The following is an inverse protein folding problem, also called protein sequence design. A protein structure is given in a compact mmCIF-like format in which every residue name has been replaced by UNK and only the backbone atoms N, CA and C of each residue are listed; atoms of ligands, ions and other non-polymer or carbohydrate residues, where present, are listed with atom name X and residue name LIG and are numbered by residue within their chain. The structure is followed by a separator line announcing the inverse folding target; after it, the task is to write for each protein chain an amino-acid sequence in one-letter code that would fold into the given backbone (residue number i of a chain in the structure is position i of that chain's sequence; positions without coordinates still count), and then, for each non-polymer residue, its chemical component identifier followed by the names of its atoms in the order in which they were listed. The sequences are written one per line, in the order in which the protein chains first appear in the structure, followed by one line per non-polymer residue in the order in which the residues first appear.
data_IF_841380746923
#
_entry.id   IF_841380746923
#
_cell.length_a   1.000
_cell.length_b   1.000
_cell.length_c   1.000
_cell.angle_alpha   90.00
_cell.angle_beta   90.00
_cell.angle_gamma   90.00
#
_symmetry.space_group_name_H-M   'P 1'
#
loop_
_entity.id
_entity.type
_entity.pdbx_description
1 polymer ?
#
# COMPACT_ATOMS: atom_id res chain seq x y z
N UNK A 1 -18.02 17.83 10.61
CA UNK A 1 -16.80 17.55 9.95
C UNK A 1 -16.71 15.97 9.60
N UNK A 2 -16.59 15.83 8.41
CA UNK A 2 -16.46 14.34 8.11
C UNK A 2 -14.69 14.06 8.65
N UNK A 3 -15.21 13.10 9.49
CA UNK A 3 -13.59 12.81 9.91
C UNK A 3 -12.64 12.17 8.98
N UNK A 4 -11.89 12.90 8.35
CA UNK A 4 -10.90 12.47 7.70
C UNK A 4 -10.02 11.11 7.74
N UNK A 5 -10.45 9.93 7.24
CA UNK A 5 -9.95 9.03 7.25
C UNK A 5 -8.85 8.64 6.11
N UNK A 6 -7.73 8.10 6.62
CA UNK A 6 -6.70 7.27 5.93
C UNK A 6 -7.89 6.21 5.29
N UNK A 7 -6.51 5.79 4.30
CA UNK A 7 -7.00 5.21 2.78
C UNK A 7 -6.09 4.49 3.06
N UNK A 8 -6.30 2.56 2.56
CA UNK A 8 -5.47 1.59 2.23
C UNK A 8 -6.00 0.76 1.17
N UNK A 9 -5.28 0.30 0.33
CA UNK A 9 -5.71 -0.85 -0.79
C UNK A 9 -4.96 -2.34 -0.56
N UNK A 10 -5.25 -2.91 0.10
CA UNK A 10 -4.52 -4.18 -0.17
C UNK A 10 -5.47 -5.60 -0.46
N UNK A 11 -5.00 -6.57 -0.28
CA UNK A 11 -5.26 -8.34 -0.04
C UNK A 11 -6.57 -8.28 1.14
N UNK A 12 -7.59 -9.23 0.79
CA UNK A 12 -8.44 -9.46 1.57
C UNK A 12 -7.95 -10.63 2.24
N UNK A 13 -7.19 -11.37 1.53
CA UNK A 13 -6.62 -12.89 2.56
C UNK A 13 -5.30 -11.95 2.84
N UNK A 14 -5.13 -12.78 4.11
CA UNK A 14 -3.38 -12.53 4.54
C UNK A 14 -2.33 -13.28 3.64
N UNK A 15 -0.94 -12.96 3.49
CA UNK A 15 0.10 -13.63 3.28
C UNK A 15 0.84 -14.73 4.33
N UNK A 16 1.57 -14.84 3.90
CA UNK A 16 1.91 -16.17 4.43
C UNK A 16 2.70 -15.26 5.94
N UNK A 17 3.11 -14.20 5.69
CA UNK A 17 3.71 -13.39 7.35
C UNK A 17 2.52 -13.01 7.91
N UNK A 18 1.48 -13.45 7.53
CA UNK A 18 0.46 -12.90 8.36
C UNK A 18 -0.57 -11.70 7.95
N UNK A 19 0.46 -10.57 6.97
CA UNK A 19 0.07 -9.24 6.77
C UNK A 19 -0.77 -9.44 5.94
N UNK A 20 -1.39 -8.24 5.34
CA UNK A 20 -2.23 -8.58 3.89
C UNK A 20 -1.49 -7.02 2.88
N UNK A 21 -0.85 -7.65 2.35
CA UNK A 21 -0.02 -6.98 0.73
C UNK A 21 -0.54 -5.84 0.56
N UNK A 22 -0.46 -4.79 0.28
CA UNK A 22 -0.86 -3.60 -0.22
C UNK A 22 -1.09 -4.08 -1.68
N UNK A 23 -2.26 -2.66 -2.64
CA UNK A 23 -1.60 -2.57 -3.99
C UNK A 23 -0.62 -2.44 -4.84
N UNK A 24 0.45 -2.23 -4.33
CA UNK A 24 1.90 -1.22 -5.16
C UNK A 24 2.62 -3.29 -4.88
N UNK A 25 2.25 -3.78 -3.22
CA UNK A 25 3.05 -4.78 -3.37
C UNK A 25 2.16 -6.08 -4.31
N UNK A 26 0.77 -6.04 -4.30
CA UNK A 26 0.38 -7.28 -5.28
C UNK A 26 0.61 -7.32 -6.56
N UNK A 27 0.71 -5.92 -6.93
CA UNK A 27 1.16 -5.65 -9.00
C UNK A 27 2.90 -5.85 -8.68
N UNK A 28 3.61 -5.48 -8.06
CA UNK A 28 5.10 -6.14 -7.92
C UNK A 28 4.80 -7.84 -8.01
N UNK A 29 4.31 -8.27 -7.23
CA UNK A 29 4.43 -9.60 -7.35
C UNK A 29 3.95 -10.09 -8.92
N UNK A 30 2.97 -9.78 -9.22
CA UNK A 30 2.54 -9.57 -10.75
C UNK A 30 3.57 -9.72 -11.52
N UNK A 31 4.52 -8.58 -11.59
CA UNK A 31 5.48 -8.25 -12.46
C UNK A 31 7.01 -8.56 -12.27
N UNK A 32 7.01 -9.13 -10.54
CA UNK A 32 8.19 -10.03 -10.41
C UNK A 32 8.14 -11.74 -11.25
N UNK A 33 6.89 -11.82 -11.30
CA UNK A 33 6.58 -13.55 -11.54
C UNK A 33 6.36 -13.37 -13.28
N UNK A 34 6.56 -12.99 -13.78
CA UNK A 34 6.29 -12.09 -15.62
C UNK A 34 5.08 -12.04 -16.12
N UNK A 35 4.25 -12.26 -15.52
CA UNK A 35 2.63 -12.21 -15.48
C UNK A 35 1.79 -11.26 -15.90
N UNK A 36 2.47 -10.08 -16.07
CA UNK A 36 2.11 -8.90 -16.85
C UNK A 36 2.38 -8.89 -18.23
N UNK A 37 1.31 -8.51 -19.19
CA UNK A 37 1.66 -8.49 -20.26
C UNK A 37 2.11 -7.14 -20.68
N UNK A 38 3.24 -6.87 -22.17
CA UNK A 38 4.23 -5.72 -22.20
C UNK A 38 3.68 -4.21 -22.16
N UNK A 39 2.29 -3.93 -21.99
CA UNK A 39 1.12 -2.57 -21.94
C UNK A 39 1.34 -2.71 -20.80
N UNK A 40 0.76 -3.28 -19.52
CA UNK A 40 0.73 -3.52 -18.15
C UNK A 40 2.25 -3.20 -17.92
N UNK A 41 2.79 -4.53 -17.99
CA UNK A 41 4.44 -3.54 -17.50
C UNK A 41 4.85 -2.38 -17.76
N UNK A 42 4.63 -1.65 -19.03
CA UNK A 42 5.10 -0.59 -19.45
C UNK A 42 4.28 0.69 -18.21
N UNK A 43 2.99 0.30 -18.06
CA UNK A 43 1.71 1.00 -16.90
C UNK A 43 1.92 1.01 -15.87
N UNK A 44 2.69 -0.03 -15.13
CA UNK A 44 3.10 -0.29 -13.82
C UNK A 44 4.89 0.23 -13.68
N UNK A 45 5.48 -0.07 -14.27
CA UNK A 45 7.08 0.83 -14.24
C UNK A 45 6.79 2.23 -14.17
N UNK A 46 5.97 2.92 -15.30
CA UNK A 46 5.93 4.27 -15.38
C UNK A 46 4.74 5.06 -14.00
N UNK A 47 3.99 3.97 -13.50
CA UNK A 47 3.41 4.51 -12.14
C UNK A 47 4.15 4.27 -11.15
N UNK A 48 4.98 3.08 -11.33
CA UNK A 48 6.00 3.34 -9.83
C UNK A 48 7.09 4.33 -10.21
N UNK A 49 8.03 4.53 -11.22
CA UNK A 49 9.02 5.72 -11.37
C UNK A 49 7.76 7.31 -10.48
N UNK A 50 6.79 7.29 -10.93
CA UNK A 50 6.24 8.01 -10.88
C UNK A 50 6.02 8.38 -9.22
N UNK A 51 5.57 7.09 -8.50
CA UNK A 51 5.11 7.25 -6.83
C UNK A 51 7.06 7.14 -6.32
N UNK A 52 8.27 7.05 -7.15
CA UNK A 52 9.04 6.90 -6.11
C UNK A 52 9.87 7.85 -6.32
N UNK A 53 9.40 8.82 -7.55
CA UNK A 53 9.99 10.31 -7.68
C UNK A 53 9.42 10.94 -6.70
N UNK A 54 8.08 10.89 -6.13
CA UNK A 54 7.37 11.59 -5.64
C UNK A 54 7.06 12.31 -3.91
N UNK A 55 7.17 10.51 -3.70
CA UNK A 55 7.05 10.64 -2.06
C UNK A 55 8.08 10.16 -1.46
N UNK A 56 8.60 10.73 0.03
CA UNK A 56 9.58 9.70 0.75
C UNK A 56 9.12 8.65 0.50
N UNK A 57 10.62 7.56 0.22
CA UNK A 57 10.34 6.07 0.97
C UNK A 57 10.49 5.99 2.42
N UNK A 58 9.50 5.56 3.20
CA UNK A 58 9.64 5.73 4.42
C UNK A 58 10.75 4.53 4.98
N UNK A 59 11.71 3.46 4.78
CA UNK A 59 12.88 3.03 4.93
C UNK A 59 14.08 3.73 4.39
N UNK A 60 13.89 4.54 3.88
CA UNK A 60 14.97 5.28 3.19
C UNK A 60 15.22 6.77 4.21
N UNK A 61 14.12 7.39 4.92
CA UNK A 61 13.91 8.06 6.19
C UNK A 61 14.49 7.20 7.59
N UNK A 62 13.61 5.96 7.93
CA UNK A 62 14.07 5.40 9.15
C UNK A 62 14.11 3.35 8.62
N UNK A 63 14.96 2.78 8.34
CA UNK A 63 14.89 1.74 7.76
C UNK A 63 14.17 0.48 9.32
N UNK A 64 13.74 1.02 10.04
CA UNK A 64 13.11 0.21 11.17
C UNK A 64 11.84 0.29 10.91
N UNK A 65 10.83 0.96 10.26
CA UNK A 65 9.90 1.25 10.06
C UNK A 65 9.19 -0.04 9.79
N UNK A 66 9.37 -0.73 8.61
CA UNK A 66 9.04 -1.90 8.25
C UNK A 66 9.63 -3.73 9.00
N UNK A 67 10.20 -2.81 10.32
CA UNK A 67 10.95 -4.06 10.72
C UNK A 67 10.32 -5.07 11.52
N UNK A 68 10.20 -6.79 10.97
CA UNK A 68 9.45 -6.89 11.91
C UNK A 68 9.29 -7.83 13.34
N UNK A 69 10.00 -7.73 13.92
CA UNK A 69 10.28 -7.85 15.11
C UNK A 69 9.69 -6.50 15.92
N UNK A 70 10.29 -4.80 15.35
CA UNK A 70 9.96 -4.10 16.05
C UNK A 70 8.44 -3.32 15.57
N UNK A 71 7.98 -3.90 14.22
CA UNK A 71 6.49 -3.19 13.66
C UNK A 71 5.44 -4.12 13.02
N UNK A 72 5.58 -5.42 13.60
CA UNK A 72 4.65 -6.59 13.37
C UNK A 72 3.39 -5.90 12.73
N UNK A 73 3.41 -6.64 11.37
CA UNK A 73 2.57 -6.20 10.17
C UNK A 73 2.25 -5.03 9.89
N UNK A 74 3.14 -3.87 9.70
CA UNK A 74 3.55 -2.42 9.90
C UNK A 74 2.72 -2.11 8.22
N UNK A 75 2.06 -1.40 8.43
CA UNK A 75 1.45 -1.00 6.83
C UNK A 75 1.23 0.00 6.50
N UNK A 76 1.45 0.81 5.45
CA UNK A 76 1.29 2.10 4.90
C UNK A 76 -0.18 2.35 4.14
N UNK A 77 -0.86 3.23 5.15
CA UNK A 77 -1.54 4.26 4.72
C UNK A 77 -2.19 5.56 4.25
N UNK A 78 -2.49 5.38 2.90
CA UNK A 78 -2.65 7.33 2.37
C UNK A 78 -3.43 8.01 3.28
N UNK A 79 -2.91 9.69 3.51
CA UNK A 79 -3.89 10.92 3.79
C UNK A 79 -4.94 10.80 3.06
N UNK A 80 -5.99 10.84 3.62
CA UNK A 80 -6.72 11.66 2.88
C UNK A 80 -6.79 12.86 1.70
N UNK A 81 -5.67 13.55 2.05
CA UNK A 81 -5.52 14.75 1.62
C UNK A 81 -4.05 14.15 0.27
N UNK A 82 -4.07 13.36 0.27
CA UNK A 82 -2.98 12.84 -0.60
C UNK A 82 -3.40 12.36 -1.98
N UNK A 83 -4.60 13.37 -2.38
CA UNK A 83 -5.57 13.13 -3.20
C UNK A 83 -5.14 12.52 -5.37
N UNK A 84 -3.84 13.10 -5.41
CA UNK A 84 -3.13 12.62 -6.61
C UNK A 84 -2.54 11.30 -6.57
N UNK A 85 -1.87 11.03 -5.39
CA UNK A 85 -1.72 9.60 -4.96
C UNK A 85 -3.02 9.07 -5.21
N UNK A 86 -3.78 8.67 -4.51
CA UNK A 86 -4.86 7.71 -4.32
C UNK A 86 -5.50 7.74 -6.00
N UNK A 87 -5.53 9.10 -6.59
CA UNK A 87 -6.37 8.99 -7.81
C UNK A 87 -5.46 8.06 -8.83
N UNK A 88 -4.19 7.80 -8.71
CA UNK A 88 -2.85 7.05 -9.36
C UNK A 88 -2.89 5.37 -8.99
N UNK A 89 -4.11 5.66 -8.01
CA UNK A 89 -3.90 3.69 -7.65
C UNK A 89 -4.59 3.09 -8.52
N UNK A 90 -5.81 3.67 -9.54
CA UNK A 90 -6.64 2.95 -10.81
C UNK A 90 -5.82 2.31 -11.46
N UNK A 91 -4.37 2.53 -12.10
CA UNK A 91 -4.16 1.49 -12.71
C UNK A 91 -3.77 0.43 -12.20
N UNK A 92 -3.04 0.44 -11.23
CA UNK A 92 -3.04 -0.76 -10.33
C UNK A 92 -4.17 -1.60 -10.03
N UNK A 93 -5.14 -0.97 -9.93
CA UNK A 93 -6.03 -1.87 -9.57
C UNK A 93 -6.99 -2.46 -11.06
N UNK A 94 -6.63 -1.66 -11.74
CA UNK A 94 -7.09 -2.01 -13.30
C UNK A 94 -6.01 -3.69 -13.71
N UNK A 95 -5.05 -3.67 -13.37
CA UNK A 95 -3.81 -5.05 -13.66
C UNK A 95 -4.38 -5.56 -12.68
N UNK A 96 -4.67 -5.44 -11.12
CA UNK A 96 -4.89 -7.19 -10.29
C UNK A 96 -6.32 -6.81 -10.78
N UNK A 97 -7.60 -6.55 -11.14
CA UNK A 97 -8.42 -7.09 -11.75
C UNK A 97 -7.90 -8.38 -13.14
N UNK A 98 -7.94 -7.33 -13.86
CA UNK A 98 -7.62 -8.29 -15.21
C UNK A 98 -6.78 -9.26 -14.68
N UNK A 99 -5.83 -9.45 -13.64
CA UNK A 99 -5.34 -11.11 -13.31
C UNK A 99 -5.86 -11.59 -12.35
N UNK A 100 -7.09 -11.57 -11.89
CA UNK A 100 -7.91 -12.06 -10.67
C UNK A 100 -7.62 -11.90 -9.51
N UNK A 101 -6.91 -10.73 -9.35
CA UNK A 101 -5.84 -10.80 -7.82
C UNK A 101 -6.64 -9.77 -7.35
N UNK A 102 -7.73 -10.51 -6.09
CA UNK A 102 -8.48 -9.35 -5.16
C UNK A 102 -7.62 -8.08 -4.38
N UNK A 103 -8.16 -7.40 -4.52
CA UNK A 103 -8.13 -6.15 -3.94
C UNK A 103 -9.04 -5.65 -3.36
N UNK A 104 -8.86 -5.17 -2.07
CA UNK A 104 -9.93 -4.11 -0.96
C UNK A 104 -9.45 -2.49 -0.68
N UNK A 105 -10.39 -1.99 -0.74
CA UNK A 105 -10.12 -0.16 -0.12
C UNK A 105 -10.79 -0.48 1.34
N UNK A 106 -10.03 0.09 2.11
CA UNK A 106 -10.43 0.33 3.45
C UNK A 106 -10.13 2.01 3.86
N UNK A 107 -11.19 1.82 4.63
CA UNK A 107 -10.81 3.38 5.49
C UNK A 107 -10.75 3.72 6.92
N UNK A 108 -10.21 4.28 7.62
CA UNK A 108 -10.25 4.02 9.42
C UNK A 108 -9.35 5.70 9.64
N UNK A 109 -9.98 6.30 10.49
CA UNK A 109 -9.61 7.45 11.39
C UNK A 109 -8.50 7.07 12.33
N UNK A 110 -8.50 5.45 12.62
CA UNK A 110 -7.49 5.22 13.71
C UNK A 110 -7.15 3.67 13.47
N UNK A 111 -6.20 3.21 11.98
CA UNK A 111 -5.60 2.09 11.63
C UNK A 111 -4.85 1.78 12.27
N UNK A 112 -4.01 2.18 13.79
CA UNK A 112 -3.62 1.56 14.59
C UNK A 112 -2.08 2.41 15.21
N UNK A 113 -1.28 1.71 15.57
CA UNK A 113 -0.04 2.54 16.22
C UNK A 113 0.58 3.14 15.04
N UNK A 114 0.64 4.37 14.86
CA UNK A 114 1.63 5.42 14.07
C UNK A 114 2.91 5.06 14.35
N UNK A 115 3.60 4.70 13.39
CA UNK A 115 5.08 4.15 13.32
C UNK A 115 6.52 5.23 12.39
N UNK A 116 5.57 5.72 11.16
CA UNK A 116 6.24 6.86 10.54
C UNK A 116 5.27 7.89 10.06
N UNK A 117 5.13 8.96 9.76
CA UNK A 117 4.09 9.94 9.54
C UNK A 117 5.23 11.14 8.37
N UNK A 118 4.41 11.52 7.07
CA UNK A 118 4.83 12.17 5.98
C UNK A 118 3.26 13.24 5.76
N UNK A 119 3.96 13.63 5.13
CA UNK A 119 2.60 14.81 4.19
C UNK A 119 1.65 14.06 3.77
N UNK A 120 1.84 12.57 2.90
CA UNK A 120 1.21 11.87 1.90
C UNK A 120 1.21 10.88 2.70
N UNK A 121 1.36 10.09 3.94
CA UNK A 121 0.90 9.00 4.12
C UNK A 121 1.06 8.50 5.86
N UNK A 122 0.34 7.64 6.34
CA UNK A 122 1.24 7.16 7.35
C UNK A 122 1.67 5.52 7.75
N UNK A 123 2.23 5.35 8.28
CA UNK A 123 2.73 3.58 8.35
C UNK A 123 2.67 3.39 9.59
N UNK A 124 1.34 2.34 10.36
CA UNK A 124 1.10 2.11 10.96
C UNK A 124 1.31 0.46 11.46
N UNK A 125 1.66 0.27 12.60
CA UNK A 125 1.18 -1.18 12.83
C UNK A 125 -0.28 -1.50 13.51
N UNK A 126 -0.61 -2.40 13.10
CA UNK A 126 -2.67 -2.45 13.58
C UNK A 126 -2.41 -3.23 15.35
N UNK A 127 -3.86 -2.25 15.33
CA UNK A 127 -3.77 -3.03 16.70
C UNK A 127 -4.25 -4.43 16.51
N UNK A 128 -3.35 -5.05 17.59
CA UNK A 128 -3.57 -7.05 17.47
C UNK A 128 -5.12 -6.85 17.93
N UNK A 129 -5.79 -7.41 16.76
CA UNK A 129 -7.18 -7.82 16.99
C UNK A 129 -7.19 -9.30 18.55
N UNK A 130 -7.29 -8.53 19.37
CA UNK A 130 -8.15 -9.54 19.99
C UNK A 130 -9.48 -10.44 19.24
N UNK A 131 -9.07 -12.10 19.41
CA UNK A 131 -9.63 -12.40 18.16
C UNK A 131 -10.88 -12.95 19.18
#
# INVERSE_FOLDING_TARGET
MPSLRHIRFQSPAPGPRGNHPGVFGLTNLLAREGRLTPEEWAIWRSSNDWYDARFPNPTAVDPTVYDPELNPGAAAWFRPTATEALARVDPYLRILRDHGVPCVRLESADPGRVVYTDAYQIVVVPAQGRT
#
